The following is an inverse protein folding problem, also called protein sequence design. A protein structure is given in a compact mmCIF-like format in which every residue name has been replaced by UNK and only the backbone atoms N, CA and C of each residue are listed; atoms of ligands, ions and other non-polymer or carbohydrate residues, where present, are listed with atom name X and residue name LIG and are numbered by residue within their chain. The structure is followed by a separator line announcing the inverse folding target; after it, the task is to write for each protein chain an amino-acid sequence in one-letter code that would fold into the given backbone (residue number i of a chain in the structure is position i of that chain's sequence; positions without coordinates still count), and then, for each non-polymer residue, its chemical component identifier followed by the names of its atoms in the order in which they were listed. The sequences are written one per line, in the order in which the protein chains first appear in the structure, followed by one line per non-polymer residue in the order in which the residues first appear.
data_IF_456495091021
#
_entry.id   IF_456495091021
#
_cell.length_a   1.000
_cell.length_b   1.000
_cell.length_c   1.000
_cell.angle_alpha   90.00
_cell.angle_beta   90.00
_cell.angle_gamma   90.00
#
_symmetry.space_group_name_H-M   'P 1'
#
loop_
_entity.id
_entity.type
_entity.pdbx_description
1 polymer ?
#
# COMPACT_ATOMS: atom_id res chain seq x y z
N UNK A 1 -41.74 -30.44 -5.85
CA UNK A 1 -40.30 -31.13 -5.67
C UNK A 1 -39.54 -29.85 -6.76
N UNK A 2 -40.15 -30.19 -7.64
CA UNK A 2 -39.19 -29.07 -8.88
C UNK A 2 -39.23 -28.10 -8.75
N UNK A 3 -40.19 -26.84 -8.25
CA UNK A 3 -40.22 -25.79 -8.19
C UNK A 3 -39.13 -25.59 -6.35
N UNK A 4 -39.11 -26.07 -5.57
CA UNK A 4 -38.56 -25.81 -4.55
C UNK A 4 -37.19 -25.84 -5.26
N UNK A 5 -36.17 -27.36 -5.89
CA UNK A 5 -35.14 -27.61 -6.47
C UNK A 5 -34.79 -26.33 -7.10
N UNK A 6 -35.28 -25.84 -7.84
CA UNK A 6 -34.90 -24.75 -8.44
C UNK A 6 -34.64 -23.32 -7.85
N UNK A 7 -35.62 -23.37 -6.64
CA UNK A 7 -35.36 -22.37 -5.86
C UNK A 7 -34.28 -22.04 -4.97
N UNK A 8 -34.12 -23.60 -4.91
CA UNK A 8 -32.49 -23.86 -4.02
C UNK A 8 -31.29 -23.95 -4.64
N UNK A 9 -31.62 -24.05 -5.96
CA UNK A 9 -30.91 -23.77 -7.08
C UNK A 9 -30.04 -22.62 -7.42
N UNK A 10 -30.94 -21.81 -7.82
CA UNK A 10 -31.22 -19.98 -7.55
C UNK A 10 -30.29 -19.38 -6.14
N UNK A 11 -30.66 -20.01 -5.27
CA UNK A 11 -29.90 -20.02 -3.98
C UNK A 11 -28.69 -20.23 -4.33
N UNK A 12 -28.17 -21.58 -4.40
CA UNK A 12 -26.84 -22.06 -4.49
C UNK A 12 -25.88 -21.38 -5.62
N UNK A 13 -26.87 -20.70 -6.41
CA UNK A 13 -25.94 -20.06 -7.28
C UNK A 13 -25.95 -18.63 -7.36
N UNK A 14 -26.40 -17.70 -6.57
CA UNK A 14 -26.70 -16.60 -6.02
C UNK A 14 -25.89 -16.44 -4.76
N UNK A 15 -25.32 -17.56 -3.94
CA UNK A 15 -24.40 -17.42 -2.40
C UNK A 15 -23.57 -18.19 -3.03
N UNK A 16 -22.94 -18.57 -4.39
CA UNK A 16 -21.58 -19.10 -4.74
C UNK A 16 -21.29 -17.70 -5.80
N UNK A 17 -21.70 -16.82 -5.90
CA UNK A 17 -21.42 -15.18 -6.22
C UNK A 17 -20.82 -14.76 -4.39
N UNK A 18 -20.13 -15.06 -3.83
CA UNK A 18 -19.36 -14.52 -2.60
C UNK A 18 -17.97 -14.12 -4.29
N UNK A 19 -18.05 -12.58 -4.88
CA UNK A 19 -17.35 -12.51 -4.95
C UNK A 19 -16.11 -12.65 -4.47
N UNK A 20 -14.59 -13.14 -4.97
CA UNK A 20 -13.60 -12.89 -4.44
C UNK A 20 -12.90 -12.27 -4.51
N UNK A 21 -12.83 -11.05 -3.38
CA UNK A 21 -11.76 -9.99 -3.38
C UNK A 21 -11.14 -9.90 -4.54
N UNK A 22 -10.99 -9.24 -5.24
CA UNK A 22 -10.21 -8.80 -6.33
C UNK A 22 -8.30 -8.50 -5.59
N UNK A 23 -7.85 -9.28 -5.31
CA UNK A 23 -6.67 -9.62 -4.84
C UNK A 23 -5.16 -9.10 -5.58
N UNK A 24 -4.54 -8.08 -5.64
CA UNK A 24 -3.79 -7.58 -6.61
C UNK A 24 -1.93 -7.81 -6.39
N UNK A 25 -1.97 -8.32 -4.69
CA UNK A 25 -1.18 -8.76 -4.27
C UNK A 25 -1.18 -9.30 -2.70
N UNK A 26 -0.45 -10.63 -2.59
CA UNK A 26 -0.94 -11.56 -0.98
C UNK A 26 0.76 -12.23 -1.22
N UNK A 27 1.39 -11.39 0.32
CA UNK A 27 2.93 -12.43 0.59
C UNK A 27 2.75 -12.27 1.72
N UNK A 28 2.88 -13.53 1.94
CA UNK A 28 3.45 -13.83 3.44
C UNK A 28 4.95 -13.82 3.77
N UNK A 29 5.85 -13.10 2.57
CA UNK A 29 7.40 -13.30 2.73
C UNK A 29 8.29 -14.38 3.28
N UNK A 30 7.62 -15.80 3.07
CA UNK A 30 7.95 -17.02 3.53
C UNK A 30 8.44 -17.58 2.18
N UNK A 31 8.89 -16.73 1.09
CA UNK A 31 9.62 -18.02 -0.10
C UNK A 31 10.97 -18.44 0.54
N UNK A 32 11.96 -18.25 1.28
CA UNK A 32 13.37 -19.02 1.47
C UNK A 32 14.41 -17.89 0.94
N UNK A 33 13.92 -16.97 0.14
CA UNK A 33 15.57 -16.14 -0.28
C UNK A 33 14.23 -15.43 -1.22
N UNK A 34 15.18 -14.04 -0.95
CA UNK A 34 14.82 -12.77 -1.42
C UNK A 34 14.17 -12.33 -2.76
N UNK A 35 15.00 -13.09 -3.62
CA UNK A 35 14.68 -12.55 -5.21
C UNK A 35 13.29 -13.20 -5.37
N UNK A 36 12.75 -14.33 -4.49
CA UNK A 36 11.08 -15.28 -4.79
C UNK A 36 9.95 -14.44 -4.34
N UNK A 37 10.13 -13.32 -3.18
CA UNK A 37 8.33 -12.64 -2.85
C UNK A 37 8.24 -12.18 -3.76
N UNK A 38 6.67 -12.25 -4.02
CA UNK A 38 6.47 -11.13 -5.03
C UNK A 38 6.27 -9.89 -4.74
N UNK A 39 6.26 -9.38 -3.13
CA UNK A 39 6.80 -8.14 -2.78
C UNK A 39 7.60 -7.46 -3.56
N UNK A 40 9.09 -7.63 -3.89
CA UNK A 40 9.73 -6.97 -4.32
C UNK A 40 9.33 -7.05 -5.94
N UNK A 41 8.72 -7.57 -6.72
CA UNK A 41 8.06 -7.44 -7.41
C UNK A 41 7.10 -6.41 -8.19
N UNK A 42 6.42 -6.11 -6.55
CA UNK A 42 5.30 -4.59 -6.90
C UNK A 42 5.82 -4.10 -5.94
N UNK A 43 6.75 -3.48 -5.42
CA UNK A 43 7.01 -2.54 -4.56
C UNK A 43 8.30 -2.01 -5.47
N UNK A 44 8.40 -0.59 -5.58
CA UNK A 44 9.91 -0.18 -5.93
C UNK A 44 10.38 0.51 -4.11
N UNK A 45 11.70 -0.45 -4.23
CA UNK A 45 12.54 -0.12 -2.68
C UNK A 45 14.02 0.85 -2.86
N UNK A 46 14.03 1.41 -1.93
CA UNK A 46 14.94 2.51 -2.06
C UNK A 46 16.07 1.39 -1.43
N UNK A 47 17.58 1.40 -0.98
CA UNK A 47 18.00 0.51 -0.42
C UNK A 47 17.72 -0.88 -0.18
N UNK A 48 17.15 -1.40 -1.34
CA UNK A 48 16.75 -3.08 -0.96
C UNK A 48 17.51 -3.82 -1.48
N UNK A 49 18.06 -5.01 -0.88
CA UNK A 49 19.05 -5.81 -0.44
C UNK A 49 18.63 -7.09 0.25
N UNK A 50 19.15 -8.47 -0.03
CA UNK A 50 19.14 -9.67 0.46
C UNK A 50 19.52 -9.41 2.41
N UNK A 51 19.97 -8.56 2.52
CA UNK A 51 20.50 -8.06 3.91
C UNK A 51 18.70 -7.17 4.60
N UNK A 52 18.05 -6.88 4.05
CA UNK A 52 16.61 -6.12 4.52
C UNK A 52 15.82 -6.96 4.33
N UNK A 53 15.88 -8.51 4.19
CA UNK A 53 14.79 -9.67 4.48
C UNK A 53 15.67 -10.72 5.45
N UNK A 54 14.65 -10.63 6.66
CA UNK A 54 15.10 -11.46 7.84
C UNK A 54 14.25 -12.85 7.98
N UNK A 55 14.83 -13.34 8.38
CA UNK A 55 13.88 -14.74 9.08
C UNK A 55 13.98 -15.13 10.50
N UNK A 56 12.74 -15.01 11.15
CA UNK A 56 12.78 -15.50 12.71
C UNK A 56 12.60 -16.75 12.36
N UNK A 57 13.07 -18.31 12.46
CA UNK A 57 12.67 -19.35 12.88
C UNK A 57 12.48 -19.53 10.88
N UNK A 58 11.09 -19.86 11.04
CA UNK A 58 10.74 -20.58 9.28
C UNK A 58 10.16 -19.22 8.89
N UNK A 59 9.67 -18.36 9.40
CA UNK A 59 8.77 -16.81 8.94
C UNK A 59 9.77 -15.65 8.78
N UNK A 60 9.65 -15.46 7.47
CA UNK A 60 10.55 -14.52 6.83
C UNK A 60 9.91 -13.16 6.65
N UNK A 61 10.52 -11.52 7.01
CA UNK A 61 10.24 -10.47 6.71
C UNK A 61 10.81 -9.65 6.00
N UNK A 62 10.46 -8.36 5.47
CA UNK A 62 11.12 -7.43 5.05
C UNK A 62 11.54 -6.25 6.45
N UNK A 63 12.79 -5.89 6.24
CA UNK A 63 13.16 -5.18 7.37
C UNK A 63 14.22 -3.88 6.43
N UNK A 64 13.26 -2.41 6.82
CA UNK A 64 13.54 -1.23 5.97
C UNK A 64 14.94 -1.07 7.50
N UNK A 65 16.33 -1.16 6.96
CA UNK A 65 17.16 -0.85 8.48
C UNK A 65 18.42 0.28 7.69
N UNK A 66 17.57 0.80 6.73
CA UNK A 66 18.95 1.77 6.73
C UNK A 66 18.88 3.41 7.44
N UNK A 67 20.35 3.59 7.95
CA UNK A 67 20.71 5.30 9.13
C UNK A 67 20.19 6.26 8.23
N UNK A 68 20.16 6.67 7.03
CA UNK A 68 19.68 7.36 6.25
C UNK A 68 18.34 7.47 5.56
N UNK A 69 17.51 7.04 5.73
CA UNK A 69 16.06 6.68 5.39
C UNK A 69 16.12 4.73 4.64
N UNK A 70 14.99 4.18 4.80
CA UNK A 70 14.65 3.38 3.57
C UNK A 70 12.85 3.55 3.29
N UNK A 71 12.50 3.13 1.87
CA UNK A 71 10.92 2.59 1.79
C UNK A 71 10.85 1.48 0.53
N UNK A 72 9.80 0.96 1.37
CA UNK A 72 8.99 0.18 -0.29
C UNK A 72 7.63 1.13 -0.68
N UNK A 73 7.70 1.20 -1.95
CA UNK A 73 6.81 2.11 -2.15
C UNK A 73 6.00 1.05 -3.69
N UNK A 74 4.58 0.64 -3.19
CA UNK A 74 3.73 -0.06 -4.44
C UNK A 74 3.45 0.70 -5.60
N UNK A 75 3.75 -0.16 -7.14
CA UNK A 75 4.10 0.72 -8.07
C UNK A 75 3.27 1.37 -8.72
N UNK A 76 1.69 0.77 -8.53
CA UNK A 76 0.50 1.63 -9.07
C UNK A 76 -0.24 2.04 -8.01
N UNK A 77 -0.61 3.34 -8.51
CA UNK A 77 -1.21 4.26 -8.02
C UNK A 77 -2.53 3.66 -7.88
N UNK A 78 -3.46 3.81 -6.47
CA UNK A 78 -4.22 3.14 -6.12
C UNK A 78 -5.79 4.10 -5.58
N UNK A 79 -6.95 3.87 -5.49
CA UNK A 79 -7.47 4.33 -5.19
C UNK A 79 -8.71 3.09 -4.87
N UNK A 80 -9.82 3.17 -3.34
CA UNK A 80 -10.71 2.13 -3.25
C UNK A 80 -9.93 0.73 -3.14
N UNK A 81 -9.28 0.72 -2.56
CA UNK A 81 -8.37 -0.25 -1.87
C UNK A 81 -8.51 -0.52 -0.19
N UNK A 82 -8.23 -1.92 -0.06
CA UNK A 82 -7.69 -2.02 1.52
C UNK A 82 -6.56 -3.02 1.63
N UNK A 83 -5.58 -2.39 2.14
CA UNK A 83 -4.48 -2.77 2.67
C UNK A 83 -4.17 -3.91 3.80
N UNK A 84 -3.77 -5.07 4.01
CA UNK A 84 -3.16 -5.87 5.00
C UNK A 84 -1.33 -5.97 5.15
N UNK A 85 -1.43 -5.96 6.41
CA UNK A 85 -0.12 -5.98 6.85
C UNK A 85 0.42 -6.11 7.84
N UNK A 86 1.11 -6.88 8.17
CA UNK A 86 1.75 -7.16 10.03
C UNK A 86 2.43 -6.02 9.91
N UNK A 87 2.70 -5.03 10.95
CA UNK A 87 3.26 -3.81 10.12
C UNK A 87 4.64 -3.94 12.42
N UNK A 88 5.51 -3.73 11.98
CA UNK A 88 6.92 -3.70 13.27
C UNK A 88 7.89 -2.54 12.78
N UNK A 89 8.18 -1.82 14.38
CA UNK A 89 9.16 -1.20 14.44
C UNK A 89 10.58 -1.72 15.24
N UNK A 90 11.59 -1.23 14.72
CA UNK A 90 12.35 -1.62 15.96
C UNK A 90 12.54 -1.01 17.63
N UNK A 91 11.89 -0.58 17.93
CA UNK A 91 11.10 0.21 19.15
C UNK A 91 12.51 1.47 20.08
N UNK A 92 12.22 1.97 20.41
CA UNK A 92 13.10 3.13 20.65
C UNK A 92 14.41 3.13 21.56
N UNK A 93 14.94 3.19 20.69
CA UNK A 93 16.33 3.54 21.73
C UNK A 93 17.39 4.51 21.84
N UNK A 94 16.06 5.83 21.20
CA UNK A 94 16.47 7.24 21.66
C UNK A 94 15.85 7.83 21.33
N UNK A 95 14.64 7.84 22.24
CA UNK A 95 13.04 8.81 21.72
C UNK A 95 13.24 10.23 21.80
N UNK A 96 14.54 10.91 21.87
CA UNK A 96 14.83 12.48 21.35
C UNK A 96 15.09 12.66 19.79
N UNK A 97 15.92 11.27 19.36
CA UNK A 97 15.96 11.04 17.49
C UNK A 97 14.73 11.27 16.34
N UNK A 98 13.64 11.09 17.22
CA UNK A 98 12.53 10.41 16.67
C UNK A 98 11.82 11.27 15.31
N UNK A 99 12.99 12.38 14.86
CA UNK A 99 12.44 12.70 13.81
C UNK A 99 12.48 12.13 12.53
N UNK A 100 12.20 10.54 12.51
CA UNK A 100 12.67 9.56 11.89
C UNK A 100 11.98 8.33 11.67
N UNK A 101 10.87 8.68 12.38
CA UNK A 101 9.44 7.27 12.41
C UNK A 101 9.65 6.24 11.45
N UNK A 102 9.05 5.16 11.44
CA UNK A 102 8.77 3.77 11.24
C UNK A 102 6.97 4.73 10.52
N UNK A 103 6.73 4.34 9.65
CA UNK A 103 5.29 4.62 8.88
C UNK A 103 4.79 3.78 7.49
N UNK A 104 3.59 4.11 7.56
CA UNK A 104 2.63 3.61 6.61
C UNK A 104 2.30 4.32 5.71
N UNK A 105 2.75 5.10 4.41
CA UNK A 105 1.81 6.16 3.72
C UNK A 105 0.60 5.75 2.52
N UNK A 106 -0.18 6.51 2.58
CA UNK A 106 -1.21 6.41 1.55
C UNK A 106 -0.98 7.50 1.04
N UNK A 107 -2.12 7.34 -0.43
CA UNK A 107 -2.35 9.17 -1.30
C UNK A 107 -0.79 9.67 -1.49
N UNK A 108 0.10 8.81 -1.39
CA UNK A 108 1.43 9.79 -2.05
C UNK A 108 1.58 10.50 -3.80
N UNK A 109 1.69 11.39 -3.77
CA UNK A 109 1.85 11.52 -5.28
C UNK A 109 3.16 11.29 -5.66
N UNK A 110 2.50 10.50 -6.94
CA UNK A 110 3.76 9.73 -7.60
C UNK A 110 5.16 10.65 -7.55
N UNK A 111 4.88 12.22 -8.16
CA UNK A 111 6.10 12.79 -8.40
C UNK A 111 6.94 13.03 -7.01
N UNK A 112 6.01 13.11 -5.71
CA UNK A 112 6.68 13.55 -4.73
C UNK A 112 6.97 12.46 -3.84
N UNK A 113 6.90 11.13 -4.47
CA UNK A 113 7.53 10.02 -3.55
C UNK A 113 9.04 10.02 -3.16
N UNK A 114 9.51 10.81 -3.76
CA UNK A 114 11.31 10.69 -3.76
C UNK A 114 11.94 11.93 -2.35
N UNK A 115 10.90 12.33 -2.01
CA UNK A 115 10.79 13.52 -0.91
C UNK A 115 10.41 13.11 0.23
N UNK A 116 9.40 11.92 0.50
CA UNK A 116 8.80 11.38 1.50
C UNK A 116 10.47 10.95 2.24
N UNK A 117 11.56 11.15 2.36
CA UNK A 117 13.11 11.03 2.90
C UNK A 117 13.54 12.26 3.07
N UNK A 118 13.54 13.42 2.31
CA UNK A 118 14.04 14.80 2.58
C UNK A 118 13.90 16.03 3.42
N UNK A 119 14.60 16.02 4.29
CA UNK A 119 14.36 17.06 5.20
C UNK A 119 14.06 17.97 4.90
N UNK A 120 13.91 18.91 5.28
CA UNK A 120 13.19 20.54 5.16
C UNK A 120 14.59 21.07 5.84
N UNK A 121 16.25 20.84 5.19
CA UNK A 121 16.93 20.74 5.52
C UNK A 121 17.22 22.29 6.00
N UNK A 122 16.71 23.66 6.14
CA UNK A 122 16.91 24.54 6.77
C UNK A 122 16.47 25.07 7.90
N UNK A 123 15.62 23.53 8.84
CA UNK A 123 14.69 23.84 9.95
C UNK A 123 14.70 22.72 10.66
N UNK A 124 15.97 21.98 10.64
CA UNK A 124 16.16 20.50 11.42
C UNK A 124 16.27 20.70 13.26
N UNK A 125 16.06 22.46 13.42
CA UNK A 125 16.14 22.61 15.06
C UNK A 125 14.69 22.66 15.03
N UNK A 126 13.61 22.61 14.63
CA UNK A 126 12.57 22.80 14.94
C UNK A 126 12.10 20.78 15.14
N UNK A 127 11.19 21.07 15.66
CA UNK A 127 10.43 19.28 16.02
C UNK A 127 9.61 19.11 14.77
N UNK A 128 9.34 20.01 13.90
CA UNK A 128 8.07 19.83 13.40
C UNK A 128 8.71 19.51 11.71
N UNK A 129 9.86 19.14 11.55
CA UNK A 129 9.66 18.77 10.17
C UNK A 129 9.51 17.16 10.04
N UNK A 130 8.42 17.10 8.85
CA UNK A 130 7.60 15.99 8.45
C UNK A 130 8.23 15.71 7.28
N UNK A 131 8.22 14.37 7.27
CA UNK A 131 8.31 13.36 6.11
C UNK A 131 7.48 13.62 5.07
N UNK A 132 7.81 13.90 3.98
CA UNK A 132 6.53 13.62 2.76
C UNK A 132 5.99 15.21 2.30
N UNK A 133 5.91 15.23 1.44
CA UNK A 133 5.14 16.28 0.44
C UNK A 133 3.91 16.39 0.18
N UNK A 134 3.00 14.58 0.20
CA UNK A 134 1.54 14.81 -0.01
C UNK A 134 1.21 13.54 0.74
N UNK A 135 -0.28 12.86 1.07
CA UNK A 135 -1.19 12.29 1.05
C UNK A 135 -1.00 12.52 2.87
N UNK A 136 -1.15 11.12 3.15
CA UNK A 136 -1.54 10.49 4.66
C UNK A 136 -0.56 9.63 5.03
N UNK A 137 0.36 10.20 6.17
CA UNK A 137 0.94 9.28 7.30
C UNK A 137 0.32 8.85 8.29
N UNK A 138 0.21 7.52 8.63
CA UNK A 138 0.04 6.50 9.64
C UNK A 138 1.75 6.69 10.32
N UNK A 139 2.66 7.36 11.33
CA UNK A 139 3.47 7.16 11.93
C UNK A 139 3.47 6.45 13.16
N UNK A 140 3.79 5.16 12.92
CA UNK A 140 3.71 3.93 14.03
C UNK A 140 4.99 3.92 15.05
N UNK A 141 4.74 3.75 16.31
CA UNK A 141 5.52 4.11 17.44
C UNK A 141 5.04 3.76 18.96
N UNK A 142 6.31 2.35 19.31
CA UNK A 142 5.80 2.24 20.76
C UNK A 142 3.84 1.77 20.70
N UNK A 143 3.20 2.35 21.61
CA UNK A 143 1.71 1.60 21.89
C UNK A 143 1.35 3.23 20.70
N UNK A 144 1.41 3.88 19.89
CA UNK A 144 0.40 4.84 19.05
C UNK A 144 0.74 5.06 17.60
N UNK A 145 -0.20 5.28 17.45
CA UNK A 145 -0.06 6.12 16.12
C UNK A 145 -1.06 7.43 15.74
N UNK A 146 0.64 8.19 15.28
CA UNK A 146 0.16 9.68 14.63
C UNK A 146 -0.16 9.28 13.12
N UNK A 147 -1.16 10.54 12.96
CA UNK A 147 -2.21 10.60 11.45
C UNK A 147 -1.71 11.71 11.25
N UNK A 148 -0.45 11.90 10.08
CA UNK A 148 -0.21 13.25 9.81
C UNK A 148 -0.65 13.31 8.32
N UNK A 149 -1.11 14.60 8.05
CA UNK A 149 -1.84 15.01 7.02
C UNK A 149 -1.06 16.64 6.25
N UNK A 150 -0.04 16.19 5.00
CA UNK A 150 0.53 17.66 4.43
C UNK A 150 -0.85 18.74 4.05
N UNK A 151 -0.08 19.97 4.25
CA UNK A 151 -1.05 20.93 3.91
C UNK A 151 -0.01 21.98 3.52
N UNK A 152 -0.20 22.89 2.44
CA UNK A 152 0.28 23.84 1.98
C UNK A 152 -0.38 25.30 1.84
N UNK A 153 -1.29 25.17 3.28
CA UNK A 153 -2.07 26.34 3.53
C UNK A 153 -0.70 27.53 3.97
N UNK A 154 -1.23 28.81 4.15
CA UNK A 154 -0.27 29.57 4.59
C UNK A 154 -1.33 29.98 5.75
N UNK A 155 -0.44 30.31 7.09
CA UNK A 155 -0.95 29.96 8.54
C UNK A 155 -1.73 28.73 8.95
N UNK A 156 -1.28 28.24 10.24
CA UNK A 156 -1.60 27.46 11.09
C UNK A 156 -0.50 26.66 12.05
N UNK A 157 -0.66 26.09 12.85
CA UNK A 157 0.24 24.96 13.58
C UNK A 157 0.68 23.98 13.05
N UNK A 158 1.39 23.15 12.53
CA UNK A 158 2.24 22.12 12.41
C UNK A 158 2.24 21.11 13.78
N UNK A 159 2.03 20.17 13.42
CA UNK A 159 2.20 18.88 15.08
C UNK A 159 0.69 18.67 15.51
N UNK A 160 0.15 18.34 16.24
CA UNK A 160 1.39 17.44 17.64
C UNK A 160 2.12 16.43 16.96
N UNK A 161 3.55 16.28 17.31
CA UNK A 161 4.58 15.22 17.05
C UNK A 161 5.31 15.18 18.33
N UNK A 162 5.77 13.77 18.25
CA UNK A 162 6.36 13.14 19.43
C UNK A 162 7.81 13.86 19.19
N UNK A 163 8.31 14.93 20.29
CA UNK A 163 9.40 15.52 20.77
C UNK A 163 10.39 15.20 21.43
N UNK A 164 11.44 15.61 21.13
CA UNK A 164 12.80 15.10 22.26
C UNK A 164 12.47 15.51 23.63
N UNK A 165 11.45 16.43 24.21
CA UNK A 165 11.40 16.98 25.31
C UNK A 165 9.66 16.37 25.62
N UNK A 166 9.07 15.55 25.14
CA UNK A 166 7.92 15.45 25.36
C UNK A 166 6.93 14.75 24.13
N UNK A 167 6.20 14.06 24.08
CA UNK A 167 4.61 13.90 23.41
C UNK A 167 4.15 15.28 23.27
N UNK A 168 3.73 15.82 21.68
CA UNK A 168 2.96 17.02 21.37
C UNK A 168 3.15 18.23 21.37
N UNK A 169 4.33 18.58 20.74
CA UNK A 169 5.19 19.03 20.79
C UNK A 169 4.12 20.30 19.28
N UNK A 170 4.24 21.32 19.29
CA UNK A 170 3.80 21.72 17.94
C UNK A 170 4.23 23.31 17.57
N UNK A 171 4.39 23.73 16.19
CA UNK A 171 4.91 24.61 15.99
C UNK A 171 4.42 25.66 15.02
N UNK A 172 4.49 27.07 15.07
CA UNK A 172 3.49 27.57 14.00
C UNK A 172 3.99 27.76 12.64
N UNK A 173 3.49 27.73 11.74
CA UNK A 173 3.41 28.27 10.73
C UNK A 173 3.24 29.37 9.59
N UNK A 174 4.01 30.35 9.70
CA UNK A 174 3.15 31.38 9.11
C UNK A 174 2.47 31.55 7.90
N UNK A 175 3.53 30.80 6.99
CA UNK A 175 2.99 30.59 5.05
C UNK A 175 3.74 29.21 4.62
N UNK A 176 3.37 28.42 4.51
CA UNK A 176 3.73 26.98 3.72
C UNK A 176 4.62 26.83 2.36
N UNK A 177 4.38 28.32 1.97
CA UNK A 177 5.53 28.38 0.43
C UNK A 177 6.75 28.91 0.94
N UNK A 178 6.99 29.15 2.38
CA UNK A 178 8.19 29.51 2.92
C UNK A 178 9.40 28.43 2.92
N UNK A 179 9.00 27.45 2.76
CA UNK A 179 9.36 25.88 3.53
C UNK A 179 10.25 25.35 2.09
N UNK A 180 11.03 24.69 2.69
CA UNK A 180 11.86 23.86 1.69
C UNK A 180 10.52 22.79 0.69
N UNK A 181 9.71 22.24 0.90
CA UNK A 181 8.75 21.71 -0.05
C UNK A 181 7.46 22.37 -0.03
N UNK A 182 7.29 23.39 0.61
CA UNK A 182 5.93 24.36 0.80
C UNK A 182 4.87 23.65 1.05
N UNK A 183 5.16 23.06 2.20
CA UNK A 183 4.13 22.23 2.94
C UNK A 183 4.70 22.27 4.35
N UNK A 184 3.68 21.58 4.96
CA UNK A 184 3.71 21.13 6.60
C UNK A 184 2.81 20.22 7.15
N UNK A 185 2.62 19.26 8.09
CA UNK A 185 1.57 18.38 8.45
C UNK A 185 1.32 18.80 9.57
N UNK A 186 -0.52 18.42 9.63
CA UNK A 186 -1.15 18.63 10.44
C UNK A 186 -1.47 17.24 11.14
N UNK A 187 -1.66 16.86 12.64
CA UNK A 187 -1.64 15.44 12.83
C UNK A 187 -2.33 15.07 14.14
N UNK A 188 -2.91 14.14 14.25
CA UNK A 188 -3.30 13.15 15.31
C UNK A 188 -2.77 11.92 15.86
N UNK A 189 -3.12 11.92 17.69
CA UNK A 189 -2.86 10.62 18.01
C UNK A 189 -3.44 9.82 18.55
N UNK A 190 -3.35 8.70 18.09
CA UNK A 190 -4.60 7.59 18.73
C UNK A 190 -3.68 6.69 19.36
N UNK A 191 -4.10 6.22 20.70
CA UNK A 191 -3.35 4.69 21.31
C UNK A 191 -3.61 3.86 20.90
N UNK A 192 -3.19 2.52 20.53
CA UNK A 192 -3.46 1.14 20.35
C UNK A 192 -4.44 0.72 21.51
N UNK A 193 -4.97 -0.48 21.24
CA UNK A 193 -5.11 -1.40 22.11
C UNK A 193 -4.75 -1.78 23.14
N UNK A 194 -5.36 -2.11 24.42
CA UNK A 194 -4.41 -2.55 25.63
C UNK A 194 -3.69 -3.51 25.01
N UNK A 195 -2.06 -3.45 25.86
CA UNK A 195 -0.77 -4.48 26.00
C UNK A 195 -0.01 -4.59 23.95
N UNK A 196 -0.82 -3.57 23.46
CA UNK A 196 -0.51 -3.39 21.48
C UNK A 196 0.65 -2.47 21.53
N UNK A 197 2.02 -3.01 21.44
CA UNK A 197 2.63 -2.33 20.60
C UNK A 197 3.69 -2.16 19.44
N UNK A 198 3.86 -1.28 18.81
CA UNK A 198 4.65 -1.65 17.29
C UNK A 198 6.37 -2.00 17.82
N UNK A 199 6.37 -2.21 19.00
CA UNK A 199 8.06 -2.54 19.16
C UNK A 199 8.02 -4.39 18.76
N UNK A 200 6.90 -4.87 18.64
CA UNK A 200 6.71 -6.51 17.79
C UNK A 200 5.24 -6.11 17.13
N UNK A 201 5.19 -6.65 15.99
CA UNK A 201 3.96 -7.12 14.88
C UNK A 201 2.61 -6.94 15.57
N UNK A 202 2.17 -5.82 15.00
CA UNK A 202 0.52 -5.60 14.76
C UNK A 202 0.01 -5.44 13.26
N UNK A 203 -1.37 -6.28 13.91
CA UNK A 203 -1.77 -6.62 12.73
C UNK A 203 -2.58 -5.43 11.67
N UNK A 204 -1.92 -4.67 11.05
CA UNK A 204 -2.33 -3.60 10.75
C UNK A 204 -3.45 -3.70 9.36
N UNK A 205 -4.94 -2.83 9.27
CA UNK A 205 -5.53 -3.14 8.36
C UNK A 205 -5.76 -1.54 7.55
N UNK A 206 -5.93 -1.17 6.59
CA UNK A 206 -6.29 0.17 6.12
C UNK A 206 -7.17 -0.02 4.84
N UNK A 207 -8.32 0.60 5.09
CA UNK A 207 -9.46 0.56 4.01
C UNK A 207 -9.91 1.77 3.53
N UNK A 208 -9.21 2.15 2.51
CA UNK A 208 -9.52 2.98 1.16
C UNK A 208 -10.62 3.15 0.88
N UNK A 209 -11.46 3.57 0.98
CA UNK A 209 -12.94 3.99 0.31
C UNK A 209 -13.16 5.31 -0.64
N UNK A 210 -11.75 5.65 -1.13
CA UNK A 210 -11.88 7.19 -1.98
C UNK A 210 -12.19 8.58 -1.25
N UNK A 211 -12.87 8.46 -0.36
CA UNK A 211 -13.21 9.65 0.33
C UNK A 211 -13.16 9.80 2.11
N UNK A 212 -13.06 8.14 2.38
CA UNK A 212 -12.90 8.08 3.47
C UNK A 212 -11.54 6.79 3.41
N UNK A 213 -10.72 6.98 4.87
CA UNK A 213 -9.93 5.96 4.94
C UNK A 213 -9.99 5.72 6.03
N UNK A 214 -10.05 4.43 6.86
CA UNK A 214 -10.10 3.77 7.82
C UNK A 214 -8.93 2.85 8.68
N UNK A 215 -8.45 3.26 9.44
CA UNK A 215 -6.89 2.47 10.33
C UNK A 215 -7.36 1.74 11.56
N UNK A 216 -6.95 0.68 11.03
CA UNK A 216 -7.53 -0.56 12.11
C UNK A 216 -5.91 -1.29 12.95
N UNK A 217 -6.00 -2.03 14.04
CA UNK A 217 -4.83 -2.30 14.53
C UNK A 217 -5.44 -3.73 15.34
N UNK A 218 -5.45 -4.80 15.12
CA UNK A 218 -5.91 -5.85 15.69
C UNK A 218 -7.29 -6.27 15.37
N UNK A 219 -7.91 -5.50 14.22
CA UNK A 219 -9.12 -5.55 13.90
C UNK A 219 -9.71 -4.49 15.00
N UNK A 220 -9.27 -3.95 15.56
CA UNK A 220 -9.88 -2.83 16.45
C UNK A 220 -9.56 -1.36 15.28
N UNK A 221 -10.82 -0.39 14.89
CA UNK A 221 -10.85 0.94 14.57
C UNK A 221 -10.23 1.65 15.36
N UNK A 222 -9.02 2.48 14.86
CA UNK A 222 -8.05 3.21 15.74
C UNK A 222 -8.86 4.66 15.09
N UNK A 223 -8.84 5.48 14.05
CA UNK A 223 -9.38 6.07 13.64
C UNK A 223 -10.45 6.50 12.27
N UNK A 224 -10.99 7.26 12.08
CA UNK A 224 -11.45 6.87 10.09
C UNK A 224 -10.98 8.69 9.74
N UNK A 225 -10.98 8.99 8.63
CA UNK A 225 -10.54 10.21 7.65
C UNK A 225 -11.11 10.32 6.75
N UNK A 226 -11.73 11.59 6.74
CA UNK A 226 -12.98 12.06 5.99
C UNK A 226 -12.43 13.06 5.02
N UNK A 227 -12.67 12.82 3.81
CA UNK A 227 -12.19 13.46 2.58
C UNK A 227 -12.87 14.05 1.72
N UNK A 228 -12.73 15.70 1.59
CA UNK A 228 -13.97 16.55 0.71
C UNK A 228 -12.94 17.58 -0.12
N UNK A 229 -13.70 18.43 -0.55
CA UNK A 229 -13.28 19.16 -1.55
C UNK A 229 -12.29 18.88 -2.31
N UNK A 230 -12.53 18.80 -3.96
CA UNK A 230 -11.17 18.34 -4.39
C UNK A 230 -10.98 20.02 -5.01
N UNK A 231 -9.55 19.38 -5.66
CA UNK A 231 -9.08 21.23 -6.58
C UNK A 231 -7.95 20.86 -6.97
N UNK A 232 -8.10 21.35 -8.25
CA UNK A 232 -6.09 20.90 -8.61
C UNK A 232 -5.11 21.58 -7.92
N UNK A 233 -3.96 21.36 -7.30
CA UNK A 233 -2.86 21.09 -6.40
C UNK A 233 -1.69 21.47 -6.83
N UNK A 234 -0.87 22.49 -6.89
CA UNK A 234 0.29 22.66 -7.57
C UNK A 234 1.21 22.73 -5.84
N UNK A 235 2.35 22.19 -6.23
CA UNK A 235 3.17 22.44 -4.95
C UNK A 235 4.22 22.29 -5.51
N UNK A 236 5.40 23.20 -5.36
CA UNK A 236 6.56 23.78 -5.99
C UNK A 236 7.84 23.52 -4.69
N UNK A 237 8.65 22.95 -5.24
CA UNK A 237 10.01 23.66 -4.46
C UNK A 237 10.10 24.78 -3.68
N UNK A 238 10.19 25.16 -2.47
CA UNK A 238 10.52 26.72 -1.95
C UNK A 238 11.38 27.40 -1.93
N UNK A 239 11.35 28.76 -1.67
CA UNK A 239 12.47 29.49 -1.98
C UNK A 239 13.96 29.48 -1.11
N UNK A 240 13.59 28.31 0.07
CA UNK A 240 14.98 28.39 1.03
C UNK A 240 15.53 26.89 0.76
N UNK A 241 14.45 25.71 -0.03
CA UNK A 241 15.18 24.46 -0.77
C UNK A 241 16.56 24.38 -0.86
N UNK A 242 16.96 23.54 -0.32
CA UNK A 242 19.33 23.40 -0.12
C UNK A 242 19.51 23.33 -1.54
N UNK A 243 18.73 22.48 -2.41
CA UNK A 243 19.34 22.72 -4.02
C UNK A 243 19.05 23.63 -4.93
N UNK A 244 19.50 25.15 -4.69
CA UNK A 244 19.23 26.17 -5.27
C UNK A 244 18.61 26.06 -7.11
N UNK A 245 18.95 24.36 -7.87
CA UNK A 245 18.70 24.41 -8.89
C UNK A 245 17.14 24.36 -9.08
N UNK A 246 17.00 23.25 -8.37
CA UNK A 246 15.59 23.05 -8.27
C UNK A 246 14.71 23.58 -7.37
N UNK A 247 14.91 25.06 -7.14
CA UNK A 247 13.65 25.68 -6.38
C UNK A 247 12.56 25.85 -7.36
N UNK A 248 11.75 26.06 -7.13
CA UNK A 248 10.48 26.35 -7.97
C UNK A 248 9.80 25.28 -8.79
N UNK A 249 10.46 23.79 -8.76
CA UNK A 249 10.07 22.83 -9.61
C UNK A 249 8.82 22.38 -9.12
N UNK A 250 7.87 21.80 -9.87
CA UNK A 250 6.45 21.21 -9.45
C UNK A 250 6.62 20.20 -8.58
N UNK A 251 6.58 19.34 -7.96
CA UNK A 251 6.57 18.37 -7.19
C UNK A 251 5.41 17.62 -6.83
N UNK A 252 4.11 18.14 -6.90
CA UNK A 252 2.58 18.08 -7.01
C UNK A 252 2.19 18.40 -7.75
N UNK A 253 1.53 18.11 -8.49
CA UNK A 253 0.66 18.74 -9.82
C UNK A 253 -0.33 17.66 -10.66
N UNK A 254 -1.63 17.92 -9.47
CA UNK A 254 -2.65 16.81 -9.32
C UNK A 254 -3.87 17.22 -8.14
N UNK A 255 -4.86 16.38 -8.66
CA UNK A 255 -6.56 16.62 -8.52
C UNK A 255 -6.40 16.14 -6.76
N UNK A 256 -6.37 17.16 -5.70
CA UNK A 256 -6.35 16.44 -4.48
C UNK A 256 -7.53 17.03 -3.53
N UNK A 257 -7.92 16.45 -2.73
CA UNK A 257 -9.26 16.94 -1.32
C UNK A 257 -7.92 18.10 -0.38
N UNK A 258 -8.96 18.86 -0.22
CA UNK A 258 -8.48 19.85 0.26
C UNK A 258 -9.09 19.90 2.06
N UNK A 259 -9.82 19.31 2.10
CA UNK A 259 -10.23 19.38 3.65
C UNK A 259 -10.65 18.25 4.10
N UNK A 260 -9.85 17.71 5.05
CA UNK A 260 -9.50 16.56 5.57
C UNK A 260 -10.30 16.61 7.18
N UNK A 261 -11.26 15.39 7.83
CA UNK A 261 -11.56 15.51 9.20
C UNK A 261 -11.05 14.60 9.92
N UNK A 262 -10.30 14.27 10.66
CA UNK A 262 -9.45 13.09 11.15
C UNK A 262 -10.53 12.76 12.11
N UNK A 263 -10.43 11.79 12.56
CA UNK A 263 -11.67 11.50 13.68
C UNK A 263 -11.57 10.01 14.49
N UNK A 264 -11.78 10.10 15.92
CA UNK A 264 -11.51 9.44 16.42
C UNK A 264 -12.52 7.83 16.59
N UNK A 265 -12.17 6.90 16.91
CA UNK A 265 -13.16 5.26 16.64
C UNK A 265 -14.46 5.72 17.42
N UNK A 266 -15.21 6.47 17.88
CA UNK A 266 -16.37 7.05 18.37
C UNK A 266 -16.94 7.92 16.99
N UNK A 267 -16.23 8.56 16.02
CA UNK A 267 -16.80 9.00 15.23
C UNK A 267 -16.32 10.60 15.48
N UNK A 268 -15.81 11.06 16.89
CA UNK A 268 -15.66 12.41 16.96
C UNK A 268 -14.51 13.27 16.27
N UNK A 269 -14.75 14.64 15.53
CA UNK A 269 -13.68 15.05 15.21
C UNK A 269 -12.72 15.78 16.08
N UNK A 270 -11.35 14.63 15.66
CA UNK A 270 -10.04 15.25 16.62
C UNK A 270 -9.61 16.30 15.78
N UNK A 271 -9.23 16.18 14.77
CA UNK A 271 -8.07 17.32 14.10
C UNK A 271 -9.10 17.95 12.59
N UNK A 272 -9.00 18.95 12.11
CA UNK A 272 -9.76 19.60 10.76
C UNK A 272 -8.40 19.85 9.79
N UNK A 273 -7.84 19.56 8.97
CA UNK A 273 -6.39 20.26 8.11
C UNK A 273 -7.60 20.67 6.60
N UNK A 274 -7.07 22.03 6.36
CA UNK A 274 -7.42 22.69 5.44
C UNK A 274 -6.58 22.83 4.17
N UNK A 275 -6.62 22.63 3.46
CA UNK A 275 -5.68 23.24 2.04
C UNK A 275 -5.12 21.62 2.19
N UNK A 276 -5.42 20.85 2.47
CA UNK A 276 -4.59 19.67 2.22
C UNK A 276 -4.19 19.08 0.96
N UNK A 277 -2.95 18.53 0.68
CA UNK A 277 -2.41 17.90 -0.19
C UNK A 277 -2.23 16.47 -0.18
N UNK A 278 -3.74 16.03 -0.33
CA UNK A 278 -3.81 14.88 -0.47
C UNK A 278 -4.87 14.10 -1.38
N UNK A 279 -3.82 13.53 -2.80
CA UNK A 279 -4.28 13.55 -4.02
C UNK A 279 -5.65 12.35 -4.20
N UNK A 280 -6.14 12.75 -5.04
CA UNK A 280 -7.69 11.38 -5.50
C UNK A 280 -7.26 10.07 -5.30
N UNK A 281 -6.16 9.81 -6.32
CA UNK A 281 -5.45 8.49 -6.57
C UNK A 281 -3.75 8.40 -6.02
N UNK A 282 -3.46 8.04 -5.69
CA UNK A 282 -2.00 7.98 -4.81
C UNK A 282 -1.25 6.64 -4.50
N UNK A 283 0.12 6.64 -4.20
CA UNK A 283 0.97 5.42 -4.09
C UNK A 283 0.58 5.13 -2.68
N UNK A 284 0.71 4.09 -1.84
CA UNK A 284 1.38 4.01 -0.44
C UNK A 284 2.64 2.67 -0.65
N UNK A 285 3.31 3.25 0.48
CA UNK A 285 4.22 2.43 1.19
C UNK A 285 4.98 2.50 2.36
N UNK A 286 6.04 2.39 2.54
CA UNK A 286 6.43 2.02 3.89
C UNK A 286 7.64 2.26 4.49
N UNK A 287 7.85 3.61 4.99
CA UNK A 287 9.37 3.91 4.84
C UNK A 287 9.46 4.28 6.29
N UNK A 288 10.96 4.75 6.82
CA UNK A 288 11.53 5.11 8.03
C UNK A 288 12.68 6.32 7.07
N UNK A 289 13.34 7.17 8.40
CA UNK A 289 14.79 7.75 8.21
C UNK A 289 15.41 7.83 9.60
N UNK A 290 15.37 6.84 9.71
CA UNK A 290 16.66 6.33 11.00
C UNK A 290 16.44 5.23 12.34
N UNK A 291 15.23 5.12 12.61
CA UNK A 291 14.61 3.70 13.05
C UNK A 291 14.37 2.75 12.15
N UNK A 292 13.83 1.80 12.72
CA UNK A 292 13.52 0.72 10.81
C UNK A 292 12.21 0.44 11.45
N UNK A 293 11.59 -0.04 10.10
CA UNK A 293 10.09 -1.06 10.08
C UNK A 293 10.29 -2.21 9.34
N UNK A 294 9.62 -3.07 10.03
CA UNK A 294 9.55 -4.44 9.71
C UNK A 294 7.60 -4.61 8.99
N UNK A 295 7.47 -5.11 7.79
CA UNK A 295 6.44 -5.75 7.15
C UNK A 295 6.82 -7.33 6.61
N UNK A 296 5.28 -7.44 7.19
CA UNK A 296 5.03 -8.76 6.99
C UNK A 296 3.54 -9.14 6.54
N UNK A 297 3.14 -10.26 5.55
CA UNK A 297 1.89 -10.35 5.44
C UNK A 297 1.21 -9.43 4.81
N UNK A 298 1.54 -9.08 3.93
CA UNK A 298 1.27 -8.36 2.58
C UNK A 298 0.19 -8.21 1.64
N UNK A 299 -0.76 -7.92 1.87
CA UNK A 299 -2.38 -8.41 0.87
C UNK A 299 -2.68 -6.67 0.67
N UNK A 300 -2.97 -6.30 -0.93
CA UNK A 300 -3.57 -5.68 -1.65
C UNK A 300 -4.75 -6.22 -1.96
N UNK A 301 -5.56 -5.53 -2.05
CA UNK A 301 -7.17 -5.99 -2.60
C UNK A 301 -7.99 -4.85 -3.07
N UNK A 302 -8.66 -4.87 -4.08
CA UNK A 302 -9.84 -3.68 -4.29
C UNK A 302 -10.68 -4.29 -3.32
N UNK A 303 -11.85 -3.21 -3.32
CA UNK A 303 -12.83 -3.06 -2.50
C UNK A 303 -14.10 -3.21 -3.57
N UNK A 304 -13.98 -3.18 -5.12
CA UNK A 304 -14.87 -3.38 -6.32
C UNK A 304 -13.90 -4.55 -6.97
N UNK A 305 -14.79 -5.62 -7.36
CA UNK A 305 -14.58 -5.88 -9.06
C UNK A 305 -14.15 -5.63 -9.81
N UNK A 306 -13.05 -6.23 -10.54
CA UNK A 306 -12.73 -5.67 -12.06
C UNK A 306 -13.50 -6.87 -12.60
N UNK A 307 -14.50 -6.20 -13.51
CA UNK A 307 -14.50 -6.80 -14.92
C UNK A 307 -13.06 -6.94 -15.84
N UNK A 308 -12.33 -8.19 -16.32
CA UNK A 308 -11.72 -7.79 -17.10
C UNK A 308 -12.46 -7.19 -18.50
N UNK A 309 -11.35 -5.99 -19.02
CA UNK A 309 -11.96 -5.46 -20.71
C UNK A 309 -11.79 -7.02 -21.22
N UNK A 310 -12.48 -6.82 -22.32
CA UNK A 310 -12.22 -7.71 -23.23
C UNK A 310 -11.22 -8.09 -24.22
N UNK A 311 -10.76 -8.46 -24.12
CA UNK A 311 -9.20 -8.78 -24.76
C UNK A 311 -9.79 -8.50 -26.17
N UNK A 312 -9.05 -7.33 -27.09
CA UNK A 312 -9.21 -7.15 -28.39
C UNK A 312 -7.73 -7.89 -29.02
N UNK A 313 -8.19 -9.03 -29.39
CA UNK A 313 -7.23 -9.69 -30.01
C UNK A 313 -6.35 -8.70 -31.09
N UNK A 314 -5.10 -9.06 -30.90
CA UNK A 314 -4.43 -8.29 -31.43
C UNK A 314 -4.27 -8.59 -33.33
N UNK A 315 -5.34 -7.42 -34.14
CA UNK A 315 -5.09 -8.16 -35.67
C UNK A 315 -3.53 -7.86 -35.69
N UNK A 316 -2.72 -8.91 -36.07
CA UNK A 316 -1.86 -8.83 -36.65
C UNK A 316 -1.90 -7.99 -38.05
N UNK A 317 -1.09 -7.22 -38.57
CA UNK A 317 -0.87 -6.22 -39.60
C UNK A 317 -0.37 -7.10 -40.35
N UNK A 318 -0.37 -6.83 -41.24
CA UNK A 318 0.08 -8.41 -42.71
C UNK A 318 2.08 -7.82 -42.67
N UNK A 319 2.85 -9.15 -42.90
CA UNK A 319 4.37 -8.90 -42.80
C UNK A 319 4.32 -8.10 -44.17
N UNK A 320 5.43 -7.35 -43.82
CA UNK A 320 5.83 -6.63 -44.91
C UNK A 320 7.42 -7.67 -45.41
N UNK A 321 6.93 -8.27 -46.77
CA UNK A 321 8.26 -8.75 -46.86
C UNK A 321 9.48 -8.34 -47.50
N UNK A 322 10.73 -8.34 -46.76
CA UNK A 322 11.83 -7.74 -47.00
C UNK A 322 12.70 -9.09 -47.45
N UNK A 323 13.32 -8.71 -48.98
CA UNK A 323 14.04 -9.67 -49.03
C UNK A 323 16.00 -9.78 -48.78
N UNK A 324 16.09 -10.81 -49.50
CA UNK A 324 17.20 -11.60 -48.11
C UNK A 324 18.71 -10.51 -48.62
N UNK A 325 19.39 -10.57 -47.56
CA UNK A 325 20.95 -10.15 -47.50
C UNK A 325 21.72 -11.53 -46.97
N UNK A 326 22.58 -11.65 -47.29
CA UNK A 326 23.58 -13.02 -47.23
C UNK A 326 24.83 -13.02 -46.62
N UNK A 327 24.65 -13.93 -45.60
CA UNK A 327 25.63 -14.61 -44.27
C UNK A 327 27.14 -14.57 -44.51
N UNK A 328 28.08 -14.59 -43.67
CA UNK A 328 28.65 -15.86 -42.78
C UNK A 328 28.55 -15.93 -41.53
N UNK A 329 28.03 -17.39 -40.74
CA UNK A 329 28.00 -18.04 -39.93
C UNK A 329 29.44 -18.09 -38.97
N UNK A 330 29.29 -18.17 -37.81
CA UNK A 330 30.15 -18.78 -36.99
C UNK A 330 29.59 -19.44 -35.93
N UNK A 331 29.65 -21.06 -35.80
CA UNK A 331 28.56 -21.95 -35.00
C UNK A 331 29.87 -22.17 -33.67
N UNK A 332 29.30 -22.01 -32.64
CA UNK A 332 29.50 -22.86 -31.56
C UNK A 332 28.60 -23.70 -30.66
N UNK A 333 28.48 -24.75 -31.08
CA UNK A 333 27.34 -25.41 -30.35
C UNK A 333 28.05 -25.76 -28.80
N UNK A 334 27.21 -25.78 -27.61
CA UNK A 334 27.09 -26.96 -26.70
C UNK A 334 25.45 -27.01 -26.34
N UNK A 335 25.53 -28.79 -26.45
CA UNK A 335 23.74 -29.23 -25.47
C UNK A 335 24.10 -29.35 -24.29
N UNK A 336 22.70 -29.11 -23.36
CA UNK A 336 22.26 -29.53 -22.35
C UNK A 336 20.67 -29.02 -22.19
N UNK A 337 19.68 -29.71 -21.94
CA UNK A 337 19.51 -30.75 -21.49
C UNK A 337 18.91 -30.61 -20.22
N UNK A 338 17.31 -29.94 -20.23
CA UNK A 338 16.52 -30.04 -18.90
C UNK A 338 15.04 -29.94 -19.59
N UNK A 339 14.65 -30.96 -18.73
CA UNK A 339 13.07 -31.46 -19.10
C UNK A 339 12.14 -30.40 -18.43
N UNK A 340 11.20 -30.09 -19.04
CA UNK A 340 9.58 -29.20 -18.68
C UNK A 340 9.19 -30.90 -18.43
N UNK A 341 9.11 -30.41 -16.64
CA UNK A 341 7.92 -31.05 -16.06
C UNK A 341 6.84 -30.29 -16.04
N UNK A 342 6.14 -30.71 -17.26
CA UNK A 342 4.68 -30.45 -16.96
C UNK A 342 3.58 -30.60 -15.44
N UNK A 343 3.32 -29.58 -14.99
CA UNK A 343 2.59 -30.05 -13.39
C UNK A 343 1.49 -30.54 -13.99
N UNK A 344 1.34 -31.86 -13.69
CA UNK A 344 0.14 -32.54 -13.74
C UNK A 344 -0.74 -32.53 -12.81
N UNK A 345 -1.27 -31.44 -11.73
CA UNK A 345 -1.68 -31.19 -10.71
C UNK A 345 -3.35 -30.20 -11.51
N UNK A 346 -3.26 -29.30 -12.79
CA UNK A 346 -4.26 -28.70 -13.26
C UNK A 346 -5.08 -29.88 -13.56
N UNK A 347 -4.82 -30.72 -14.49
CA UNK A 347 -4.81 -31.83 -14.86
C UNK A 347 -5.73 -33.18 -14.20
N UNK A 348 -4.90 -33.31 -13.32
CA UNK A 348 -6.06 -34.16 -11.72
C UNK A 348 -7.08 -33.31 -11.24
N UNK A 349 -7.11 -32.04 -11.25
CA UNK A 349 -7.90 -31.13 -10.40
C UNK A 349 -9.45 -31.40 -11.61
N UNK A 350 -9.01 -31.25 -12.52
CA UNK A 350 -10.38 -31.17 -13.77
C UNK A 350 -10.89 -32.61 -14.08
N UNK A 351 -9.86 -33.82 -13.96
CA UNK A 351 -10.27 -34.87 -14.04
C UNK A 351 -11.33 -35.10 -12.54
N UNK A 352 -10.87 -34.78 -11.62
CA UNK A 352 -11.85 -34.48 -10.35
C UNK A 352 -12.75 -34.27 -10.24
N UNK A 353 -13.13 -32.78 -10.97
CA UNK A 353 -14.20 -32.41 -10.97
C UNK A 353 -15.09 -32.66 -12.16
N UNK A 354 -14.90 -33.59 -12.93
CA UNK A 354 -15.43 -34.05 -13.94
C UNK A 354 -16.03 -35.21 -13.00
N UNK A 355 -15.07 -35.91 -12.08
CA UNK A 355 -16.30 -37.13 -11.57
C UNK A 355 -16.69 -36.63 -10.55
N UNK A 356 -16.82 -35.56 -9.93
CA UNK A 356 -17.66 -35.39 -9.20
C UNK A 356 -19.26 -34.81 -9.83
N UNK A 357 -18.87 -34.24 -10.97
CA UNK A 357 -20.27 -33.58 -11.33
C UNK A 357 -21.08 -34.74 -12.14
N UNK A 358 -20.12 -35.83 -12.42
CA UNK A 358 -20.88 -37.11 -13.00
C UNK A 358 -21.09 -37.92 -12.12
N UNK A 359 -20.76 -38.08 -11.36
CA UNK A 359 -21.31 -39.07 -10.23
C UNK A 359 -22.71 -38.30 -9.70
N UNK A 360 -22.20 -36.69 -9.09
CA UNK A 360 -23.95 -36.08 -8.84
C UNK A 360 -25.39 -36.34 -10.07
N UNK A 361 -24.77 -35.59 -11.52
CA UNK A 361 -25.34 -36.65 -12.39
C UNK A 361 -26.41 -38.16 -12.35
N UNK A 362 -25.24 -38.55 -11.94
CA UNK A 362 -25.71 -40.21 -12.17
C UNK A 362 -26.69 -40.45 -10.89
N UNK A 363 -26.31 -39.77 -9.67
CA UNK A 363 -27.65 -39.67 -8.28
C UNK A 363 -28.81 -39.29 -8.75
N UNK A 364 -28.78 -38.02 -9.33
CA UNK A 364 -29.65 -37.32 -9.49
C UNK A 364 -30.92 -37.88 -10.56
N UNK A 365 -30.05 -38.95 -11.26
CA UNK A 365 -30.61 -39.34 -12.24
C UNK A 365 -31.40 -40.75 -12.08
N UNK A 366 -31.00 -41.44 -11.01
CA UNK A 366 -31.35 -43.26 -10.37
C UNK A 366 -32.50 -42.61 -9.29
N UNK A 367 -32.15 -41.46 -8.46
CA UNK A 367 -33.22 -40.69 -7.32
C UNK A 367 -34.75 -40.49 -8.55
N UNK A 368 -34.37 -39.55 -9.55
CA UNK A 368 -35.24 -39.47 -10.35
C UNK A 368 -36.40 -40.51 -10.82
N UNK A 369 -35.86 -41.70 -10.67
CA UNK A 369 -36.31 -42.86 -11.77
C UNK A 369 -36.79 -43.81 -10.68
N UNK A 370 -36.51 -43.57 -9.29
CA UNK A 370 -37.17 -44.44 -8.03
C UNK A 370 -38.49 -43.49 -7.87
N UNK A 371 -38.31 -42.18 -8.11
CA UNK A 371 -40.13 -41.50 -7.70
C UNK A 371 -41.16 -41.52 -8.83
N UNK A 372 -40.56 -42.57 -9.81
CA UNK A 372 -41.76 -42.73 -10.74
C UNK A 372 -42.27 -44.52 -10.83
N UNK A 373 -42.33 -45.26 -9.77
CA UNK A 373 -42.96 -46.19 -9.83
C UNK A 373 -43.60 -46.14 -9.04
#
# INVERSE_FOLDING_TARGET
MKRLVLFLLVIIFLQITVSAETVLLEDDLNAGTFSQTEFFTYFGMYNANENNYEFDGENGYYHGKWTEGASAFYYDLLEDYTLYVDFATNGTTDRPKNAYRSFIAIRVAETSKDFVFEPDNGQDQEAFAFLGVSGINFYCYENYVEVGVHTNKSGGTAGPVNAPEGYGAVGEVDDASKRDFGVYSISAFFELPEGKTFDDFVSVKIVDEKDKVFFYADDTLICEIAMTDVDNVVVELGPNYWNESRRGEEIVSEDCYRTISIKDASGNEVVKVEGAVVPVSGLFGFGNRANAFKVDNVKVALNYDVTPAPTQEKTEAPATETSPSTTPTTKVEDQTGASSTVSILPIILVVLSVLLIGGIVIILLMTSRKNKG
#
